data_IF_757681702659
#
_entry.id   IF_757681702659
#
_cell.length_a   1.000
_cell.length_b   1.000
_cell.length_c   1.000
_cell.angle_alpha   90.00
_cell.angle_beta   90.00
_cell.angle_gamma   90.00
#
_symmetry.space_group_name_H-M   'P 1'
#
loop_
_entity.id
_entity.type
_entity.pdbx_description
1 polymer ?
#
# COMPACT_ATOMS: atom_id res chain seq x y z
N UNK A 1 -23.09 17.63 3.68
CA UNK A 1 -21.75 17.99 3.97
C UNK A 1 -21.65 17.46 4.85
N UNK A 2 -20.58 16.36 5.18
CA UNK A 2 -19.84 15.70 5.99
C UNK A 2 -18.75 16.70 6.60
N UNK A 3 -18.68 17.09 7.51
CA UNK A 3 -17.22 17.96 7.72
C UNK A 3 -16.22 17.34 7.49
N UNK A 4 -15.01 17.49 6.72
CA UNK A 4 -13.75 16.42 6.89
C UNK A 4 -13.30 16.21 7.93
N UNK A 5 -11.94 15.39 8.64
CA UNK A 5 -11.65 15.45 10.16
C UNK A 5 -10.79 16.33 9.31
N UNK A 6 -10.56 17.61 10.87
CA UNK A 6 -9.08 18.42 10.41
C UNK A 6 -8.15 17.76 10.52
N UNK A 7 -7.23 18.00 9.88
CA UNK A 7 -5.45 16.90 9.76
C UNK A 7 -5.00 17.35 11.60
N UNK A 8 -5.19 16.70 12.14
CA UNK A 8 -4.82 16.79 13.49
C UNK A 8 -2.60 16.51 13.44
N UNK A 9 -2.67 17.09 13.63
CA UNK A 9 -0.90 16.63 13.89
C UNK A 9 -0.57 16.04 15.47
N UNK A 10 -0.87 14.73 14.77
CA UNK A 10 -0.92 13.49 15.65
C UNK A 10 -0.14 13.63 17.13
N UNK A 11 0.36 13.60 17.52
CA UNK A 11 0.97 13.27 19.06
C UNK A 11 1.67 12.28 19.04
N UNK A 12 2.51 11.76 18.21
CA UNK A 12 3.02 10.74 18.19
C UNK A 12 3.52 9.84 17.10
N UNK A 13 4.20 10.19 16.14
CA UNK A 13 4.83 10.34 14.81
C UNK A 13 6.10 10.71 15.10
N UNK A 14 7.34 10.35 15.99
CA UNK A 14 8.42 10.65 16.35
C UNK A 14 9.78 10.55 15.31
N UNK A 15 9.22 11.09 13.51
CA UNK A 15 9.90 11.03 12.64
C UNK A 15 11.06 11.69 13.18
N UNK A 16 12.49 11.56 13.56
CA UNK A 16 13.44 12.10 13.47
C UNK A 16 13.99 12.69 12.69
N UNK A 17 13.82 14.01 12.49
CA UNK A 17 14.26 15.05 11.21
C UNK A 17 15.40 15.04 10.80
N UNK A 18 16.66 14.69 11.82
CA UNK A 18 18.43 14.26 11.49
C UNK A 18 18.42 12.88 10.94
N UNK A 19 17.26 12.12 10.66
CA UNK A 19 17.78 10.81 9.99
C UNK A 19 17.02 10.59 8.82
N UNK A 20 18.09 9.60 7.42
CA UNK A 20 16.68 9.32 6.30
C UNK A 20 15.78 8.25 6.80
N UNK A 21 14.77 8.98 6.15
CA UNK A 21 13.43 8.63 6.43
C UNK A 21 13.24 7.51 5.26
N UNK A 22 12.79 6.20 5.27
CA UNK A 22 12.47 4.86 4.19
C UNK A 22 11.21 5.00 4.07
N UNK A 23 10.84 4.45 2.90
CA UNK A 23 9.36 4.50 3.15
C UNK A 23 8.61 3.12 2.08
N UNK A 24 8.19 2.14 2.51
CA UNK A 24 7.63 1.21 1.89
C UNK A 24 6.28 1.20 2.17
N UNK A 25 5.39 0.40 1.12
CA UNK A 25 3.99 0.34 1.05
C UNK A 25 4.06 -1.44 -0.06
N UNK A 26 2.78 -1.95 0.38
CA UNK A 26 1.89 -2.80 -0.76
C UNK A 26 2.82 -4.20 -0.36
N UNK A 27 3.16 -4.69 0.92
CA UNK A 27 3.92 -6.05 1.24
C UNK A 27 2.87 -6.89 0.87
N UNK A 28 1.55 -7.05 1.15
CA UNK A 28 0.64 -7.67 1.62
C UNK A 28 1.26 -9.08 2.20
N UNK A 29 1.71 -8.89 3.14
CA UNK A 29 2.49 -9.99 4.56
C UNK A 29 1.19 -11.37 4.96
N UNK A 30 1.28 -12.34 4.68
CA UNK A 30 0.44 -13.14 5.10
C UNK A 30 0.94 -14.16 6.53
N UNK A 31 0.03 -15.02 6.71
CA UNK A 31 0.29 -16.45 7.55
C UNK A 31 1.76 -17.02 7.55
N UNK A 32 2.48 -16.74 6.26
CA UNK A 32 3.78 -18.08 6.21
C UNK A 32 3.07 -19.56 5.59
N UNK A 33 1.98 -19.51 5.14
CA UNK A 33 1.15 -19.84 3.97
C UNK A 33 2.01 -20.14 2.25
N UNK A 34 1.81 -20.90 1.98
CA UNK A 34 2.39 -20.70 0.33
C UNK A 34 2.46 -20.15 -0.14
N UNK A 35 1.01 -19.46 -0.55
CA UNK A 35 0.47 -18.16 -1.00
C UNK A 35 0.71 -17.02 -0.41
N UNK A 36 1.11 -16.53 0.89
CA UNK A 36 2.01 -15.55 1.03
C UNK A 36 3.09 -14.94 0.81
N UNK A 37 2.48 -13.67 0.35
CA UNK A 37 3.50 -13.08 -1.15
C UNK A 37 5.26 -12.92 -0.68
N UNK A 38 5.78 -12.93 0.80
CA UNK A 38 6.81 -13.16 1.09
C UNK A 38 7.21 -14.90 1.09
N UNK A 39 6.84 -15.72 1.22
CA UNK A 39 6.85 -17.27 1.37
C UNK A 39 7.32 -17.19 -0.42
N UNK A 40 7.01 -16.42 -1.39
CA UNK A 40 7.78 -16.39 -2.68
C UNK A 40 8.84 -16.33 -2.98
N UNK A 41 9.86 -16.97 -3.66
CA UNK A 41 10.66 -16.06 -4.73
C UNK A 41 11.64 -15.40 -3.54
N UNK A 42 12.54 -15.94 -1.90
CA UNK A 42 13.01 -15.22 -1.71
C UNK A 42 12.87 -14.49 -0.73
N UNK A 43 11.33 -13.42 -1.05
CA UNK A 43 11.30 -12.23 -0.57
C UNK A 43 11.64 -12.13 0.81
N UNK A 44 11.57 -12.79 1.85
CA UNK A 44 12.03 -12.59 3.01
C UNK A 44 13.10 -12.48 3.49
N UNK A 45 14.02 -12.86 2.62
CA UNK A 45 15.63 -12.48 2.77
C UNK A 45 15.99 -11.48 2.29
N UNK A 46 15.16 -11.00 0.77
CA UNK A 46 15.43 -9.64 -0.10
C UNK A 46 14.46 -8.30 1.21
N UNK A 47 13.25 -8.92 2.21
CA UNK A 47 12.73 -7.86 2.65
C UNK A 47 13.89 -7.69 3.71
N UNK A 48 14.43 -8.99 4.77
CA UNK A 48 15.33 -8.72 5.92
C UNK A 48 16.56 -7.92 5.76
N UNK A 49 17.39 -8.09 4.37
CA UNK A 49 18.54 -7.73 3.83
C UNK A 49 18.54 -6.23 3.86
N UNK A 50 17.08 -5.49 3.37
CA UNK A 50 16.54 -4.30 3.14
C UNK A 50 16.50 -3.43 4.75
N UNK A 51 15.82 -4.57 5.51
CA UNK A 51 15.73 -3.59 6.52
C UNK A 51 17.24 -3.50 7.75
N UNK A 52 18.18 -4.23 6.84
CA UNK A 52 19.90 -4.25 7.26
C UNK A 52 20.39 -3.25 6.94
N UNK A 53 19.80 -2.98 5.61
CA UNK A 53 20.02 -1.57 5.20
C UNK A 53 19.69 -0.13 6.01
N UNK A 54 18.31 -0.15 6.61
CA UNK A 54 18.13 0.42 6.61
C UNK A 54 18.22 0.96 8.63
N UNK A 55 18.54 0.04 8.77
CA UNK A 55 19.37 -0.25 10.50
C UNK A 55 20.73 0.67 10.36
N UNK A 56 21.19 0.22 9.04
CA UNK A 56 22.88 0.36 8.97
C UNK A 56 23.16 1.80 8.75
N UNK A 57 22.35 2.34 7.87
CA UNK A 57 21.92 3.75 7.60
C UNK A 57 21.20 4.86 9.11
N UNK A 58 21.21 4.29 9.71
CA UNK A 58 20.64 4.49 11.10
C UNK A 58 19.52 5.47 10.82
N UNK A 59 18.55 5.15 9.35
CA UNK A 59 17.30 5.18 9.02
C UNK A 59 16.38 5.36 9.93
N UNK A 60 15.34 6.41 9.54
CA UNK A 60 13.84 5.77 10.20
C UNK A 60 12.75 5.31 8.84
N UNK A 61 12.44 4.02 9.39
CA UNK A 61 11.49 3.38 8.85
C UNK A 61 9.87 3.47 9.06
N UNK A 62 9.21 4.27 7.38
CA UNK A 62 7.62 4.51 7.45
C UNK A 62 7.16 3.55 6.55
N UNK A 63 6.14 2.76 7.21
CA UNK A 63 4.91 1.81 5.88
C UNK A 63 3.88 2.21 5.89
N UNK A 64 3.25 2.61 4.49
CA UNK A 64 2.87 3.14 4.19
C UNK A 64 1.48 2.51 3.92
N UNK A 65 0.85 1.81 4.29
CA UNK A 65 -0.06 0.79 4.12
C UNK A 65 -0.08 -0.43 3.31
N UNK A 66 -0.90 -1.25 3.43
CA UNK A 66 -0.97 -2.51 2.89
C UNK A 66 0.11 -3.49 3.40
N UNK A 67 0.42 -3.49 4.22
CA UNK A 67 1.21 -4.28 5.10
C UNK A 67 1.35 -6.10 5.45
N UNK A 68 -0.37 -5.73 6.34
CA UNK A 68 -0.43 -6.75 5.94
C UNK A 68 -1.91 -7.58 5.11
N UNK A 69 -1.78 -8.60 4.68
CA UNK A 69 -3.11 -8.96 4.25
C UNK A 69 -4.20 -9.76 4.77
N UNK A 70 -4.95 -8.87 5.42
CA UNK A 70 -6.26 -9.45 6.01
C UNK A 70 -7.46 -9.26 5.97
N UNK A 71 -7.17 -9.18 4.39
CA UNK A 71 -8.28 -9.55 3.48
C UNK A 71 -8.73 -11.10 3.41
N UNK A 72 -7.20 -11.45 3.63
CA UNK A 72 -7.18 -13.12 3.08
C UNK A 72 -6.56 -13.33 4.61
N UNK A 73 -5.99 -13.53 5.37
CA UNK A 73 -5.64 -13.86 6.28
C UNK A 73 -5.96 -13.52 8.10
N UNK A 74 -6.70 -14.77 8.70
CA UNK A 74 -6.50 -14.08 10.05
C UNK A 74 -5.82 -13.45 10.92
N UNK A 75 -5.80 -12.62 11.77
CA UNK A 75 -4.71 -11.60 11.96
C UNK A 75 -3.98 -12.12 13.36
N UNK A 76 -4.75 -12.97 13.96
CA UNK A 76 -4.20 -13.79 14.94
C UNK A 76 -2.65 -14.82 14.24
N UNK A 77 -3.25 -15.10 13.11
CA UNK A 77 -2.24 -16.07 12.59
C UNK A 77 -1.02 -15.64 11.79
N UNK A 78 -1.35 -14.37 11.31
CA UNK A 78 -0.42 -13.26 11.27
C UNK A 78 0.55 -12.81 12.53
N UNK A 79 0.21 -12.48 13.13
CA UNK A 79 0.87 -12.12 14.60
C UNK A 79 1.68 -13.76 15.28
N UNK A 80 1.10 -14.88 15.10
CA UNK A 80 1.54 -15.53 15.75
C UNK A 80 2.81 -16.12 14.86
N UNK A 81 2.86 -16.40 13.52
CA UNK A 81 3.77 -16.74 12.45
C UNK A 81 4.79 -15.53 11.75
N UNK A 82 4.17 -14.14 12.04
CA UNK A 82 5.30 -13.67 11.50
C UNK A 82 5.80 -12.36 13.23
N UNK A 83 5.70 -13.28 14.23
CA UNK A 83 5.86 -12.90 15.18
C UNK A 83 7.49 -11.70 15.63
N UNK A 84 8.79 -13.01 15.22
CA UNK A 84 10.07 -12.24 14.94
C UNK A 84 10.09 -10.78 13.83
N UNK A 85 9.58 -10.98 12.80
CA UNK A 85 9.45 -9.82 11.53
C UNK A 85 9.28 -8.06 12.10
N UNK A 86 7.70 -8.53 13.30
CA UNK A 86 7.16 -7.27 13.93
C UNK A 86 7.37 -7.14 15.13
N UNK A 87 8.53 -8.19 16.18
CA UNK A 87 9.59 -7.65 17.13
C UNK A 87 10.97 -7.05 16.48
N UNK A 88 11.14 -6.87 15.13
CA UNK A 88 12.30 -6.37 14.55
C UNK A 88 11.88 -5.17 14.00
N UNK A 89 10.71 -4.92 13.58
CA UNK A 89 10.07 -3.90 13.07
C UNK A 89 10.09 -3.08 14.49
N UNK A 90 9.29 -3.43 15.69
CA UNK A 90 8.76 -2.63 16.45
C UNK A 90 10.42 -1.72 17.09
N UNK A 91 11.23 -2.70 17.37
CA UNK A 91 12.66 -2.52 18.00
C UNK A 91 13.10 -1.14 16.94
N UNK A 92 12.88 -1.14 15.35
CA UNK A 92 13.00 0.10 14.61
C UNK A 92 12.13 1.04 15.15
N UNK A 93 11.50 1.14 15.84
CA UNK A 93 10.31 2.94 15.72
C UNK A 93 9.84 2.94 14.57
N UNK A 94 9.73 1.97 13.91
CA UNK A 94 8.82 1.62 12.95
C UNK A 94 7.50 2.45 12.50
N UNK A 95 7.27 3.49 11.94
CA UNK A 95 5.95 4.03 12.03
C UNK A 95 4.93 3.39 10.59
N UNK A 96 3.62 3.24 10.91
CA UNK A 96 2.74 2.17 10.81
C UNK A 96 1.33 3.26 10.36
N UNK A 97 1.13 3.46 9.01
CA UNK A 97 0.04 3.99 8.26
C UNK A 97 -0.73 2.81 7.90
N UNK A 98 -1.81 2.40 8.18
CA UNK A 98 -2.31 0.41 7.77
C UNK A 98 -3.00 1.45 6.21
N UNK A 99 -2.88 0.94 5.31
CA UNK A 99 -4.14 1.03 4.12
C UNK A 99 -5.65 0.05 3.84
N UNK A 100 -5.54 -0.13 3.03
CA UNK A 100 -7.21 -0.85 2.69
C UNK A 100 -7.40 -2.09 2.92
N UNK A 101 -5.78 -3.17 2.88
CA UNK A 101 -5.96 -4.43 3.04
C UNK A 101 -5.90 -4.49 4.75
N UNK A 102 -5.19 -3.72 5.18
CA UNK A 102 -5.17 -3.83 6.98
C UNK A 102 -5.66 -2.43 7.24
N UNK A 103 -7.01 -1.85 7.42
CA UNK A 103 -7.50 -0.83 7.77
C UNK A 103 -7.94 -1.16 9.59
N UNK A 104 -8.64 -2.07 9.39
CA UNK A 104 -8.39 -2.53 11.09
C UNK A 104 -7.66 -2.61 11.80
N UNK A 105 -6.74 -2.67 11.77
CA UNK A 105 -5.40 -2.51 12.53
C UNK A 105 -5.27 -0.71 13.41
N UNK A 106 -6.22 0.02 12.16
CA UNK A 106 -6.19 1.39 12.89
C UNK A 106 -6.88 1.60 14.56
N UNK A 107 -7.45 0.82 14.58
CA UNK A 107 -8.47 1.04 16.05
C UNK A 107 -6.81 0.48 17.29
N UNK A 108 -6.13 0.40 17.28
CA UNK A 108 -5.15 0.31 17.92
C UNK A 108 -3.96 1.69 18.27
N UNK A 109 -4.88 2.32 17.30
CA UNK A 109 -3.67 3.62 16.78
C UNK A 109 -3.35 4.66 18.60
N UNK A 110 -4.27 4.27 18.99
CA UNK A 110 -4.94 5.52 20.69
C UNK A 110 -5.37 4.28 21.90
N UNK A 111 -4.75 3.05 21.22
CA UNK A 111 -4.93 1.58 22.52
C UNK A 111 -3.51 1.95 23.11
N UNK A 112 -3.54 2.07 24.64
CA UNK A 112 -2.40 1.36 25.52
C UNK A 112 -1.58 0.19 25.51
N UNK A 113 -2.61 -0.57 25.42
CA UNK A 113 -2.20 -2.22 25.32
C UNK A 113 -2.64 -2.41 23.72
N UNK A 114 -2.07 -2.97 22.65
CA UNK A 114 -1.89 -2.98 21.52
C UNK A 114 -1.53 -4.82 21.45
N UNK A 115 -2.19 -5.47 20.48
CA UNK A 115 -1.97 -7.35 20.57
C UNK A 115 -0.40 -7.14 20.33
N UNK A 116 0.18 -6.51 20.00
CA UNK A 116 1.80 -6.10 19.77
C UNK A 116 2.37 -5.20 19.59
N UNK A 117 3.53 -4.66 20.80
CA UNK A 117 4.64 -3.71 20.50
C UNK A 117 4.37 -2.80 18.70
N UNK A 118 4.56 -3.71 17.95
CA UNK A 118 4.71 -3.11 16.53
C UNK A 118 3.28 -2.09 15.88
N UNK A 119 2.24 -2.02 16.84
CA UNK A 119 1.04 -1.50 16.84
C UNK A 119 1.05 -0.02 17.47
N UNK A 120 1.97 -0.31 18.39
CA UNK A 120 1.84 0.79 19.40
C UNK A 120 2.16 2.30 18.47
N UNK A 121 3.09 2.30 17.64
CA UNK A 121 3.44 3.15 16.16
C UNK A 121 2.07 3.18 15.22
N UNK A 122 1.08 3.08 15.66
CA UNK A 122 0.45 2.80 14.03
C UNK A 122 -0.01 4.41 14.04
N UNK A 123 -0.12 5.04 13.34
CA UNK A 123 -0.71 6.34 13.16
C UNK A 123 -1.88 6.64 11.58
N UNK A 124 -2.76 7.46 11.79
CA UNK A 124 -3.25 7.70 10.37
C UNK A 124 -2.56 8.34 9.58
N UNK A 125 -2.98 8.61 8.26
CA UNK A 125 -2.56 9.90 7.42
C UNK A 125 -1.56 10.70 8.34
N UNK A 126 -0.93 11.19 8.27
CA UNK A 126 0.03 12.20 8.78
C UNK A 126 0.64 13.49 7.94
N UNK A 127 0.82 14.36 8.55
CA UNK A 127 1.77 15.66 7.75
C UNK A 127 3.03 15.77 9.05
N UNK A 128 4.29 15.91 7.98
CA UNK A 128 5.75 15.83 8.88
C UNK A 128 6.45 17.39 8.43
N UNK A 129 7.16 18.20 9.06
CA UNK A 129 8.22 18.79 8.18
C UNK A 129 9.72 18.49 8.22
N UNK A 130 10.10 18.14 6.92
CA UNK A 130 11.50 17.25 6.42
C UNK A 130 12.41 18.60 5.43
N UNK A 131 13.26 18.96 5.99
CA UNK A 131 14.07 19.86 5.38
C UNK A 131 12.88 21.04 4.88
N UNK A 132 12.64 21.62 5.76
CA UNK A 132 11.78 22.78 5.31
C UNK A 132 9.97 22.60 4.69
N UNK A 133 9.68 22.03 4.25
CA UNK A 133 8.67 21.32 3.59
C UNK A 133 8.19 20.32 3.65
N UNK A 134 6.57 20.57 4.04
CA UNK A 134 5.41 19.88 4.90
C UNK A 134 5.22 18.20 3.60
N UNK A 135 5.81 17.15 4.61
CA UNK A 135 5.32 15.82 3.68
C UNK A 135 3.78 15.35 4.28
N UNK A 136 3.34 15.07 3.39
CA UNK A 136 1.89 14.03 4.02
C UNK A 136 2.30 12.90 3.40
N UNK A 137 2.15 11.77 4.61
CA UNK A 137 2.44 10.37 4.19
C UNK A 137 1.19 9.89 4.76
N UNK A 138 0.56 9.24 3.64
CA UNK A 138 -1.00 8.19 3.64
C UNK A 138 -0.89 7.42 2.60
N UNK A 139 -1.77 5.90 2.67
CA UNK A 139 -1.35 5.12 1.42
C UNK A 139 -2.00 5.51 0.71
N UNK A 140 -3.38 6.07 0.34
CA UNK A 140 -3.70 6.39 -1.03
C UNK A 140 -5.21 5.94 -1.60
N UNK A 141 -5.36 5.17 -0.54
CA UNK A 141 -7.14 4.52 -0.83
C UNK A 141 -7.94 5.33 -0.09
N UNK A 142 -7.61 6.37 0.17
CA UNK A 142 -8.83 7.86 0.69
C UNK A 142 -8.95 8.24 -0.57
N UNK A 143 -8.06 8.46 -1.50
CA UNK A 143 -8.50 9.32 -2.41
C UNK A 143 -9.09 8.63 -3.94
N UNK A 144 -8.69 7.31 -3.91
CA UNK A 144 -9.42 6.44 -5.12
C UNK A 144 -10.31 5.97 -4.95
N UNK A 145 -11.17 6.93 -6.39
CA UNK A 145 -12.99 6.31 -6.08
C UNK A 145 -13.29 5.00 -6.23
N UNK A 146 -12.41 4.07 -6.16
CA UNK A 146 -12.58 2.62 -6.41
C UNK A 146 -12.67 2.13 -5.05
N UNK A 147 -11.71 2.35 -4.22
CA UNK A 147 -11.45 1.83 -2.78
C UNK A 147 -12.76 2.39 -2.21
N UNK A 148 -13.48 3.45 -2.45
CA UNK A 148 -14.13 3.89 -1.57
C UNK A 148 -15.73 3.37 -2.25
N UNK A 149 -16.11 2.43 -3.25
CA UNK A 149 -17.24 2.44 -4.04
C UNK A 149 -17.65 0.88 -2.85
N UNK A 150 -17.03 0.70 -1.54
CA UNK A 150 -17.60 -0.99 -0.95
C UNK A 150 -17.51 -1.61 -1.30
N UNK A 151 -16.41 -2.09 -2.52
CA UNK A 151 -15.74 -3.25 -3.23
C UNK A 151 -14.82 -3.69 -1.81
N UNK A 152 -14.58 -3.55 -1.25
CA UNK A 152 -13.52 -3.99 0.19
C UNK A 152 -14.61 -5.18 0.66
N UNK A 153 -15.57 -5.32 0.32
CA UNK A 153 -16.64 -6.64 1.73
C UNK A 153 -16.43 -7.24 0.57
N UNK A 154 -16.69 -7.13 -0.56
CA UNK A 154 -16.70 -8.64 -1.60
C UNK A 154 -15.07 -8.84 -1.60
N UNK A 155 -13.95 -8.15 -2.04
CA UNK A 155 -12.49 -8.54 -1.86
C UNK A 155 -12.11 -9.62 -0.71
N UNK A 156 -12.76 -8.91 0.60
CA UNK A 156 -12.69 -9.60 1.78
C UNK A 156 -13.46 -11.34 2.19
N UNK A 157 -14.33 -11.80 1.19
CA UNK A 157 -15.34 -12.46 0.89
C UNK A 157 -14.49 -13.58 0.03
N UNK A 158 -14.28 -13.06 -0.77
CA UNK A 158 -13.17 -13.63 -1.66
C UNK A 158 -11.88 -14.29 -1.27
N UNK A 159 -11.40 -13.10 -0.39
CA UNK A 159 -9.69 -13.41 0.17
C UNK A 159 -10.45 -14.54 0.56
N UNK A 160 -11.22 -14.82 1.61
CA UNK A 160 -11.47 -15.33 2.85
C UNK A 160 -12.13 -16.93 2.61
N UNK A 161 -12.79 -17.05 1.39
CA UNK A 161 -12.90 -18.19 0.61
C UNK A 161 -11.94 -19.00 0.12
N UNK A 162 -11.48 -18.15 -0.74
CA UNK A 162 -9.72 -18.38 -1.23
C UNK A 162 -8.53 -19.23 0.04
N UNK A 163 -8.78 -18.74 1.34
CA UNK A 163 -8.10 -18.71 2.29
C UNK A 163 -8.44 -20.37 2.70
N UNK A 164 -9.79 -20.50 2.99
CA UNK A 164 -10.25 -21.76 3.21
C UNK A 164 -10.62 -22.75 2.52
N UNK A 165 -10.36 -22.36 0.80
CA UNK A 165 -10.13 -23.10 0.21
C UNK A 165 -8.57 -23.86 0.35
N UNK A 166 -7.44 -23.19 0.78
CA UNK A 166 -5.75 -23.84 0.96
C UNK A 166 -5.79 -24.74 1.90
N UNK A 167 -6.69 -24.22 3.26
CA UNK A 167 -7.05 -25.35 4.69
C UNK A 167 -7.31 -26.45 4.38
N UNK A 168 -8.65 -26.86 3.40
CA UNK A 168 -9.22 -27.71 3.27
C UNK A 168 -8.55 -28.72 2.34
N UNK A 169 -7.43 -29.36 2.22
CA UNK A 169 -6.69 -30.39 1.31
C UNK A 169 -7.31 -31.44 1.91
N UNK A 170 -8.00 -32.01 0.93
CA UNK A 170 -9.23 -33.05 1.16
C UNK A 170 -10.41 -33.21 0.68
N UNK A 171 -11.24 -31.88 0.51
CA UNK A 171 -12.93 -31.71 0.68
C UNK A 171 -13.13 -31.10 -0.26
N UNK A 172 -12.80 -30.56 -0.99
CA UNK A 172 -13.18 -28.76 -1.46
C UNK A 172 -12.84 -29.33 -3.17
N UNK A 173 -13.71 -29.16 -4.20
CA UNK A 173 -13.63 -29.29 -5.51
C UNK A 173 -12.83 -27.84 -6.10
N UNK A 174 -12.33 -27.06 -4.78
CA UNK A 174 -11.92 -25.80 -5.30
C UNK A 174 -10.32 -25.94 -4.55
N UNK A 175 -9.85 -27.01 -4.32
CA UNK A 175 -8.45 -27.09 -4.04
C UNK A 175 -7.43 -27.07 -5.37
N UNK A 176 -8.07 -26.82 -6.24
CA UNK A 176 -6.95 -26.85 -8.00
C UNK A 176 -6.03 -25.19 -7.68
N UNK A 177 -4.98 -25.37 -7.80
CA UNK A 177 -4.44 -23.39 -7.76
C UNK A 177 -5.12 -22.85 -9.01
N UNK A 178 -5.81 -23.69 -10.12
CA UNK A 178 -6.36 -23.18 -11.49
C UNK A 178 -7.57 -22.04 -10.88
N UNK A 179 -8.38 -22.91 -9.83
CA UNK A 179 -9.57 -22.64 -9.28
C UNK A 179 -9.57 -21.07 -8.71
N UNK A 180 -8.27 -21.35 -7.80
CA UNK A 180 -7.79 -19.91 -6.48
C UNK A 180 -7.65 -19.03 -7.55
N UNK A 181 -6.59 -19.45 -8.50
CA UNK A 181 -6.05 -17.96 -9.25
C UNK A 181 -7.30 -17.99 -9.91
N UNK A 182 -8.24 -18.39 -10.87
CA UNK A 182 -9.26 -17.90 -11.46
C UNK A 182 -10.22 -17.08 -10.92
N UNK A 183 -10.42 -17.28 -9.22
CA UNK A 183 -11.23 -16.24 -8.52
C UNK A 183 -10.25 -14.93 -8.07
N UNK A 184 -9.35 -15.08 -8.10
CA UNK A 184 -8.17 -13.86 -8.02
C UNK A 184 -8.52 -13.35 -8.97
N UNK A 185 -8.33 -13.99 -10.20
CA UNK A 185 -8.09 -13.30 -11.39
C UNK A 185 -9.75 -12.59 -11.64
N UNK A 186 -10.49 -13.44 -11.52
CA UNK A 186 -12.24 -13.04 -11.58
C UNK A 186 -12.37 -11.95 -10.75
N UNK A 187 -11.81 -11.59 -9.27
CA UNK A 187 -12.11 -10.70 -8.60
C UNK A 187 -11.02 -8.97 -9.08
N UNK A 188 -9.99 -9.51 -9.46
CA UNK A 188 -9.46 -8.30 -10.38
C UNK A 188 -10.13 -7.91 -11.71
N UNK A 189 -11.11 -9.16 -12.46
CA UNK A 189 -11.64 -8.24 -13.67
C UNK A 189 -12.87 -7.91 -13.13
N UNK A 190 -13.60 -8.29 -12.13
CA UNK A 190 -15.12 -7.91 -12.08
C UNK A 190 -14.52 -6.15 -10.83
N UNK A 191 -13.18 -6.32 -10.32
CA UNK A 191 -13.00 -5.13 -10.11
C UNK A 191 -12.62 -3.85 -11.46
N UNK A 192 -12.00 -4.40 -12.54
CA UNK A 192 -11.90 -3.85 -13.73
C UNK A 192 -13.40 -3.31 -14.41
N UNK A 193 -14.07 -4.45 -14.26
CA UNK A 193 -15.21 -4.21 -14.95
C UNK A 193 -16.30 -3.44 -14.46
N UNK A 194 -16.25 -3.42 -12.93
CA UNK A 194 -16.78 -2.13 -12.41
C UNK A 194 -16.37 -1.10 -12.40
N UNK A 195 -14.81 -1.33 -12.51
CA UNK A 195 -14.12 0.06 -12.70
C UNK A 195 -14.51 1.31 -14.70
N UNK A 196 -14.75 0.38 -15.28
CA UNK A 196 -14.74 0.52 -16.72
C UNK A 196 -16.77 0.80 -16.83
N UNK A 197 -17.57 0.13 -16.00
CA UNK A 197 -19.10 0.68 -15.65
C UNK A 197 -18.99 2.04 -14.96
N UNK A 198 -18.25 2.63 -14.36
CA UNK A 198 -18.27 3.72 -13.40
C UNK A 198 -17.64 4.70 -14.17
N UNK A 199 -16.80 4.43 -15.26
CA UNK A 199 -15.92 5.52 -15.99
C UNK A 199 -16.73 5.04 -17.76
N UNK A 200 -17.46 4.04 -18.00
CA UNK A 200 -18.02 4.21 -18.85
C UNK A 200 -19.82 4.83 -19.04
N UNK A 201 -20.32 4.45 -17.61
CA UNK A 201 -21.59 5.54 -17.57
C UNK A 201 -21.19 6.85 -17.93
N UNK A 202 -20.07 7.28 -17.58
CA UNK A 202 -18.98 9.02 -17.97
C UNK A 202 -19.73 9.13 -19.11
N UNK A 203 -18.57 8.26 -19.90
CA UNK A 203 -18.23 8.34 -21.38
C UNK A 203 -19.67 7.93 -22.10
N UNK A 204 -20.34 6.99 -21.98
CA UNK A 204 -21.46 6.22 -23.13
C UNK A 204 -22.18 7.45 -23.09
N UNK A 205 -22.30 7.84 -22.32
CA UNK A 205 -23.68 8.94 -22.86
C UNK A 205 -22.21 10.06 -23.89
N UNK A 206 -21.40 9.97 -24.46
CA UNK A 206 -20.77 10.52 -25.73
C UNK A 206 -20.30 10.00 -26.40
N UNK A 207 -19.85 8.85 -26.70
CA UNK A 207 -20.15 8.47 -28.32
C UNK A 207 -19.77 6.76 -28.42
N UNK A 208 -20.31 5.97 -29.66
CA UNK A 208 -20.70 4.90 -29.77
C UNK A 208 -19.29 4.41 -29.69
N UNK A 209 -18.49 3.51 -28.45
CA UNK A 209 -17.21 3.08 -29.26
C UNK A 209 -17.62 1.52 -29.61
N UNK A 210 -16.35 1.35 -30.85
CA UNK A 210 -16.28 0.36 -31.39
C UNK A 210 -15.38 -0.36 -30.72
N UNK A 211 -15.49 -1.61 -30.48
CA UNK A 211 -14.78 -3.33 -29.55
C UNK A 211 -13.38 -2.45 -29.56
N UNK A 212 -13.06 -2.08 -28.41
CA UNK A 212 -11.66 -1.51 -28.11
C UNK A 212 -10.90 -3.21 -27.44
N UNK A 213 -9.79 -3.55 -27.67
CA UNK A 213 -8.84 -4.28 -27.47
C UNK A 213 -8.85 -4.72 -25.74
N UNK A 214 -9.49 -5.74 -24.90
CA UNK A 214 -9.12 -5.54 -23.17
C UNK A 214 -7.85 -5.03 -22.40
N UNK A 215 -6.96 -5.16 -23.58
CA UNK A 215 -5.46 -4.46 -23.32
C UNK A 215 -5.59 -2.70 -22.90
N UNK A 216 -6.08 -2.68 -24.33
CA UNK A 216 -6.32 -0.45 -24.14
C UNK A 216 -7.29 -0.31 -23.31
N UNK A 217 -8.69 -0.73 -22.79
CA UNK A 217 -9.37 -0.43 -21.71
C UNK A 217 -8.48 -0.71 -20.73
N UNK A 218 -7.96 -1.76 -20.35
CA UNK A 218 -6.82 -1.99 -18.82
C UNK A 218 -6.33 -0.73 -19.14
N UNK A 219 -5.94 -0.45 -19.77
CA UNK A 219 -4.49 0.86 -20.45
C UNK A 219 -5.40 2.29 -20.02
N UNK A 220 -6.29 2.67 -20.52
CA UNK A 220 -6.98 3.79 -20.22
C UNK A 220 -7.92 3.58 -18.61
N UNK A 221 -9.00 2.87 -18.63
CA UNK A 221 -9.15 3.13 -17.07
C UNK A 221 -7.88 3.10 -16.08
N UNK A 222 -7.00 2.43 -16.41
CA UNK A 222 -5.29 2.80 -15.16
C UNK A 222 -5.43 4.01 -14.93
N UNK A 223 -5.48 5.06 -16.59
CA UNK A 223 -4.68 6.29 -16.90
C UNK A 223 -5.66 7.32 -15.99
N UNK A 224 -7.02 7.03 -16.21
CA UNK A 224 -7.71 7.73 -15.40
C UNK A 224 -8.00 7.94 -14.37
N UNK A 225 -7.88 6.49 -13.43
CA UNK A 225 -7.98 6.26 -12.15
C UNK A 225 -6.86 7.16 -11.56
N UNK A 226 -5.59 6.86 -12.10
CA UNK A 226 -4.39 7.81 -11.55
C UNK A 226 -4.33 9.30 -12.08
N UNK A 227 -4.86 9.95 -13.13
CA UNK A 227 -5.22 11.12 -13.33
C UNK A 227 -6.27 11.64 -12.41
N UNK A 228 -7.43 10.97 -11.72
CA UNK A 228 -8.10 11.80 -11.15
C UNK A 228 -7.88 11.57 -9.07
N UNK A 229 -6.82 10.61 -9.12
CA UNK A 229 -6.05 10.97 -7.64
C UNK A 229 -5.06 11.76 -8.10
N UNK A 230 -3.86 12.04 -9.03
CA UNK A 230 -3.39 12.56 -8.84
C UNK A 230 -3.77 14.80 -8.80
N UNK A 231 -5.04 14.83 -9.36
CA UNK A 231 -5.67 15.97 -9.64
C UNK A 231 -6.49 16.26 -8.07
N UNK A 232 -6.69 15.36 -7.27
CA UNK A 232 -7.79 15.42 -5.65
C UNK A 232 -6.16 15.68 -5.34
N UNK A 233 -4.67 14.89 -5.31
CA UNK A 233 -3.92 15.50 -4.39
C UNK A 233 -3.42 16.57 -4.97
N UNK A 234 -3.69 17.35 -6.34
CA UNK A 234 -2.75 18.65 -6.18
C UNK A 234 -3.96 19.40 -5.96
N UNK A 235 -5.10 19.02 -5.85
CA UNK A 235 -5.94 20.18 -4.92
C UNK A 235 -5.61 20.59 -3.67
N UNK A 236 -5.61 19.10 -2.98
CA UNK A 236 -5.42 19.23 -1.34
C UNK A 236 -3.58 20.13 -1.06
N UNK A 237 -2.67 20.29 -2.23
CA UNK A 237 -1.97 20.76 -2.21
C UNK A 237 -2.05 22.08 -2.60
N UNK A 238 -2.47 22.66 -3.75
CA UNK A 238 -3.09 23.67 -3.61
C UNK A 238 -3.63 24.62 -2.84
N UNK A 239 -4.50 23.73 -1.65
CA UNK A 239 -5.26 24.46 -0.56
C UNK A 239 -4.26 24.29 0.64
N UNK A 240 -3.04 24.53 0.17
CA UNK A 240 -2.13 24.36 1.68
C UNK A 240 -2.20 23.38 1.70
N UNK A 241 -2.60 22.33 2.15
CA UNK A 241 -2.51 21.14 3.43
C UNK A 241 -0.88 20.87 2.91
N UNK A 242 -0.52 20.50 2.37
CA UNK A 242 0.77 19.83 2.10
C UNK A 242 1.28 20.47 1.20
N UNK A 243 3.07 20.14 1.05
CA UNK A 243 4.11 20.79 0.03
C UNK A 243 3.93 19.50 -0.65
N UNK A 244 4.04 18.26 -0.52
CA UNK A 244 4.32 17.00 -0.73
C UNK A 244 3.87 15.55 -0.16
N UNK A 245 3.25 14.89 -1.65
CA UNK A 245 2.41 13.98 -1.24
C UNK A 245 3.48 12.41 -1.06
N UNK A 246 3.53 11.61 -0.22
CA UNK A 246 4.40 10.34 -0.43
C UNK A 246 2.88 9.28 0.04
N UNK A 247 3.06 8.78 -0.49
CA UNK A 247 1.55 7.14 -1.16
C UNK A 247 2.49 6.59 -1.64
N UNK A 248 1.35 4.69 -1.43
CA UNK A 248 1.29 3.32 -2.38
C UNK A 248 0.33 3.39 -3.00
N UNK A 249 -0.50 2.31 -2.52
CA UNK A 249 -1.63 1.38 -3.14
C UNK A 249 -2.03 1.56 -3.98
N UNK A 250 -1.19 1.87 -5.33
CA UNK A 250 -1.14 1.56 -6.98
C UNK A 250 -0.05 0.81 -7.22
N UNK A 251 0.94 0.60 -6.52
CA UNK A 251 1.49 -0.34 -6.98
C UNK A 251 2.49 0.21 -8.06
N UNK A 252 2.59 1.25 -8.05
CA UNK A 252 3.16 1.78 -8.97
C UNK A 252 4.53 2.92 -8.72
N UNK A 253 5.81 2.15 -8.42
CA UNK A 253 6.76 3.11 -7.94
C UNK A 253 7.45 4.41 -8.56
N UNK A 254 7.09 5.08 -8.25
CA UNK A 254 7.73 6.96 -9.41
C UNK A 254 7.39 7.65 -8.89
N UNK A 255 7.17 9.36 -9.45
CA UNK A 255 7.04 10.57 -9.26
C UNK A 255 6.33 11.40 -10.31
N UNK A 256 5.64 12.13 -9.80
CA UNK A 256 4.78 13.48 -11.14
C UNK A 256 4.90 14.69 -10.24
N UNK A 257 5.63 15.40 -11.09
CA UNK A 257 6.63 16.94 -10.88
C UNK A 257 7.33 16.39 -9.68
N UNK A 258 7.25 17.80 -8.56
CA UNK A 258 8.24 17.70 -7.26
C UNK A 258 7.72 17.39 -6.10
N UNK A 259 6.49 17.03 -6.51
CA UNK A 259 5.42 16.85 -5.09
C UNK A 259 4.87 15.89 -5.03
N UNK A 260 4.95 15.00 -5.93
CA UNK A 260 4.08 13.52 -5.90
C UNK A 260 5.00 12.39 -5.61
N UNK A 261 5.37 11.49 -5.00
CA UNK A 261 6.09 10.19 -5.00
C UNK A 261 5.54 9.00 -4.28
N UNK A 262 5.40 8.10 -5.21
CA UNK A 262 5.07 6.51 -5.17
C UNK A 262 5.59 5.23 -4.49
N UNK A 263 6.02 5.21 -3.37
CA UNK A 263 6.57 4.19 -2.96
C UNK A 263 6.86 2.74 -3.72
N UNK A 264 5.44 2.32 -4.26
CA UNK A 264 5.51 1.15 -5.38
C UNK A 264 4.41 -0.02 -4.62
N UNK A 265 5.78 -1.01 -4.78
CA UNK A 265 5.24 -2.33 -3.78
C UNK A 265 5.93 -3.21 -3.63
N UNK A 266 5.89 -4.34 -2.93
CA UNK A 266 6.58 -5.56 -2.35
C UNK A 266 5.77 -6.77 -2.81
N UNK A 267 5.57 -6.62 -4.28
CA UNK A 267 4.59 -8.19 -4.45
C UNK A 267 5.40 -8.25 -5.70
N UNK A 268 5.23 -9.46 -6.57
CA UNK A 268 5.80 -10.29 -7.37
C UNK A 268 6.81 -10.17 -7.40
N UNK A 269 7.74 -8.96 -8.36
CA UNK A 269 8.77 -8.99 -8.38
C UNK A 269 9.81 -7.47 -7.95
N UNK A 270 8.72 -6.74 -7.54
CA UNK A 270 8.84 -5.55 -7.08
C UNK A 270 9.44 -5.29 -5.82
N UNK A 271 10.25 -4.30 -5.04
CA UNK A 271 10.63 -4.19 -4.01
C UNK A 271 11.39 -2.52 -4.22
N UNK A 272 10.09 -2.46 -4.14
CA UNK A 272 10.25 -0.32 -4.12
C UNK A 272 10.02 0.06 -2.80
N UNK A 273 10.93 1.42 -2.79
CA UNK A 273 11.20 1.92 -1.49
C UNK A 273 11.51 3.97 -2.06
N UNK A 274 10.97 4.47 -1.13
CA UNK A 274 11.50 5.76 -0.97
C UNK A 274 12.48 6.25 0.17
N UNK A 275 13.41 6.85 -0.17
CA UNK A 275 14.11 7.82 0.49
C UNK A 275 13.90 9.11 0.63
N UNK A 276 13.96 9.97 1.96
CA UNK A 276 14.02 10.59 1.86
C UNK A 276 15.39 11.44 3.07
N UNK A 277 16.05 12.37 2.19
CA UNK A 277 17.07 12.99 3.24
C UNK A 277 16.42 14.03 4.66
N UNK A 278 17.63 14.12 5.35
CA UNK A 278 16.95 15.27 6.00
C UNK A 278 16.60 16.77 5.33
N UNK A 279 17.14 16.93 4.10
CA UNK A 279 17.43 17.86 3.82
C UNK A 279 15.70 18.12 2.46
N UNK A 280 14.99 16.75 2.97
CA UNK A 280 13.89 16.97 2.13
C UNK A 280 14.07 16.44 0.70
N UNK A 281 14.89 16.09 0.19
CA UNK A 281 14.49 15.04 -0.94
C UNK A 281 14.40 14.05 -1.47
N UNK A 282 13.90 13.85 -2.38
CA UNK A 282 13.06 12.66 -2.47
C UNK A 282 13.25 11.69 -3.73
N UNK A 283 14.08 10.41 -3.23
CA UNK A 283 14.40 9.69 -4.01
C UNK A 283 13.45 8.03 -4.17
N UNK A 284 13.11 7.56 -5.39
CA UNK A 284 12.71 6.24 -5.52
C UNK A 284 13.56 5.73 -6.25
N UNK A 285 13.62 4.50 -5.34
CA UNK A 285 14.48 2.95 -5.81
C UNK A 285 14.28 1.77 -5.91
N UNK A 286 14.55 1.03 -6.29
CA UNK A 286 14.33 -0.55 -6.30
C UNK A 286 15.30 -0.92 -5.31
N UNK A 287 15.15 -2.23 -4.70
CA UNK A 287 15.76 -2.73 -3.75
C UNK A 287 15.88 -4.29 -4.40
N UNK A 288 17.47 -4.33 -5.14
CA UNK A 288 17.74 -5.29 -6.22
C UNK A 288 19.85 -5.88 -6.00
N UNK A 289 20.09 -7.03 -5.42
CA UNK A 289 21.01 -7.70 -5.18
C UNK A 289 21.61 -6.45 -4.13
N UNK A 290 20.69 -6.71 -2.57
CA UNK A 290 20.88 -6.21 -1.84
C UNK A 290 21.63 -4.59 -2.21
N UNK A 291 21.44 -4.00 -2.81
CA UNK A 291 21.75 -2.60 -3.25
C UNK A 291 20.57 -1.75 -3.50
N UNK A 292 20.45 -0.37 -3.22
CA UNK A 292 19.58 0.57 -3.80
C UNK A 292 19.98 0.60 -5.52
N UNK A 293 18.82 0.76 -5.82
CA UNK A 293 18.90 0.89 -7.34
C UNK A 293 18.02 2.10 -7.88
N UNK A 294 18.29 3.52 -8.26
CA UNK A 294 17.13 4.60 -8.86
C UNK A 294 16.25 4.27 -9.87
N UNK A 295 15.15 4.35 -9.55
CA UNK A 295 13.97 4.30 -10.25
C UNK A 295 13.52 5.92 -10.81
N UNK A 296 13.21 5.90 -11.79
CA UNK A 296 13.19 6.99 -12.91
C UNK A 296 11.84 6.65 -13.63
N UNK A 297 11.30 6.20 -12.38
CA UNK A 297 9.43 6.15 -13.42
C UNK A 297 8.70 7.16 -13.37
N UNK A 298 8.02 7.70 -13.95
CA UNK A 298 7.53 8.72 -14.19
C UNK A 298 6.11 8.56 -13.69
N UNK A 299 4.44 8.36 -13.11
CA UNK A 299 3.35 8.47 -12.96
C UNK A 299 2.43 9.18 -13.30
N UNK A 300 2.56 9.06 -14.82
CA UNK A 300 1.52 9.78 -15.48
C UNK A 300 0.42 8.84 -16.28
#
# INVERSE_FOLDING_TARGET
MKAQPSCEVGKGSGINQNKPVYVISDLHIGDRSPRDNLCRANRESLLDSFLHHVENQKGQLVIIGDFLELLRYPLDNVLARRKTLLDRLADMDTVYVPGNHDEDVIRWADTTNPPHPFFARISHAFVRHIGGRRFKFMHGHEVDPLANAGIQNLGRVIGRLAYLCEFRQGACLLSNDTVIGLLEETGEQLLHVWTWLLAGLHTALRESCGRLPAGRIRFLTRRIRTQRMLTRYYRDKTEGLYDIAIVGHTHRAGTFGDWYFNSGSWTGARSNFLRITPDGDVGVFNWTDNVPQPNRTVVA
#
